data_IF_355746547809
#
_entry.id   IF_355746547809
#
_cell.length_a   1.000
_cell.length_b   1.000
_cell.length_c   1.000
_cell.angle_alpha   90.00
_cell.angle_beta   90.00
_cell.angle_gamma   90.00
#
_symmetry.space_group_name_H-M   'P 1'
#
loop_
_entity.id
_entity.type
_entity.pdbx_description
1 polymer ?
#
# COMPACT_ATOMS: atom_id res chain seq x y z
N UNK A 1 -17.30 18.60 -7.46
CA UNK A 1 -16.19 18.27 -8.83
C UNK A 1 -16.70 18.71 -9.64
N UNK A 2 -16.11 19.13 -10.81
CA UNK A 2 -16.39 18.70 -12.19
C UNK A 2 -15.90 17.91 -13.43
N UNK A 3 -16.54 16.71 -13.88
CA UNK A 3 -16.18 15.98 -14.65
C UNK A 3 -15.01 16.25 -15.86
N UNK A 4 -15.47 17.69 -16.23
CA UNK A 4 -14.60 18.07 -17.18
C UNK A 4 -13.47 19.15 -16.47
N UNK A 5 -12.69 18.62 -15.80
CA UNK A 5 -12.14 19.46 -14.79
C UNK A 5 -11.08 17.89 -14.02
N UNK A 6 -11.58 16.83 -14.03
CA UNK A 6 -10.96 15.48 -13.70
C UNK A 6 -10.05 15.19 -14.56
N UNK A 7 -8.91 14.71 -14.08
CA UNK A 7 -8.45 13.87 -14.45
C UNK A 7 -8.76 11.90 -14.65
N UNK A 8 -9.68 12.12 -15.83
CA UNK A 8 -10.45 11.29 -16.20
C UNK A 8 -10.73 10.85 -17.92
N UNK A 9 -10.60 9.38 -18.19
CA UNK A 9 -10.72 9.13 -19.55
C UNK A 9 -11.04 7.19 -19.47
N UNK A 10 -12.59 7.51 -19.60
CA UNK A 10 -13.07 6.57 -19.62
C UNK A 10 -12.42 5.81 -20.93
N UNK A 11 -12.10 4.24 -20.52
CA UNK A 11 -11.89 3.28 -21.53
C UNK A 11 -13.41 2.23 -22.57
N UNK A 12 -12.91 2.08 -23.95
CA UNK A 12 -14.09 1.77 -24.09
C UNK A 12 -14.22 -0.02 -24.12
N UNK A 13 -13.21 -0.35 -24.27
CA UNK A 13 -12.16 -1.72 -24.03
C UNK A 13 -10.81 -1.77 -23.02
N UNK A 14 -11.12 -3.15 -22.13
CA UNK A 14 -10.08 -3.47 -20.97
C UNK A 14 -9.04 -4.31 -21.41
N UNK A 15 -7.87 -4.33 -21.29
CA UNK A 15 -7.07 -5.18 -21.81
C UNK A 15 -7.44 -6.16 -21.50
N UNK A 16 -6.77 -7.45 -22.38
CA UNK A 16 -7.53 -8.62 -22.76
C UNK A 16 -7.09 -9.76 -21.71
N UNK A 17 -6.02 -9.45 -20.70
CA UNK A 17 -5.34 -10.09 -19.65
C UNK A 17 -5.97 -9.77 -18.16
N UNK A 18 -7.29 -8.69 -18.28
CA UNK A 18 -7.85 -8.75 -16.80
C UNK A 18 -9.08 -9.43 -17.01
N UNK A 19 -9.06 -10.09 -16.25
CA UNK A 19 -10.11 -11.16 -15.50
C UNK A 19 -11.22 -11.40 -14.84
N UNK A 20 -11.16 -10.07 -13.96
CA UNK A 20 -12.13 -10.05 -12.57
C UNK A 20 -12.70 -8.82 -12.86
N UNK A 21 -14.37 -9.10 -12.51
CA UNK A 21 -14.77 -8.07 -13.66
C UNK A 21 -14.82 -6.67 -12.73
N UNK A 22 -14.65 -6.85 -11.27
CA UNK A 22 -13.94 -5.65 -10.78
C UNK A 22 -12.95 -4.65 -11.39
N UNK A 23 -11.90 -5.52 -11.19
CA UNK A 23 -11.22 -4.77 -12.33
C UNK A 23 -11.26 -3.91 -13.28
N UNK A 24 -11.87 -4.72 -14.17
CA UNK A 24 -12.35 -4.18 -15.36
C UNK A 24 -13.04 -3.05 -15.53
N UNK A 25 -14.05 -3.13 -14.17
CA UNK A 25 -15.00 -1.91 -13.99
C UNK A 25 -13.75 -0.75 -13.65
N UNK A 26 -12.98 -1.24 -12.78
CA UNK A 26 -12.23 0.23 -12.20
C UNK A 26 -11.57 0.58 -13.69
N UNK A 27 -10.39 -0.21 -14.36
CA UNK A 27 -9.67 0.33 -15.41
C UNK A 27 -10.68 1.58 -16.44
N UNK A 28 -11.94 0.33 -16.77
CA UNK A 28 -13.10 1.49 -17.63
C UNK A 28 -13.03 2.65 -17.35
N UNK A 29 -13.88 2.53 -15.58
CA UNK A 29 -13.79 3.91 -15.19
C UNK A 29 -12.58 4.84 -14.32
N UNK A 30 -11.71 4.49 -15.24
CA UNK A 30 -10.49 5.63 -14.97
C UNK A 30 -10.22 5.67 -13.12
N UNK A 31 -10.67 4.69 -12.72
CA UNK A 31 -10.78 4.54 -11.39
C UNK A 31 -9.06 4.10 -10.63
N UNK A 32 -8.03 3.21 -11.79
CA UNK A 32 -7.10 2.56 -11.24
C UNK A 32 -6.13 2.99 -12.72
N UNK A 33 -4.67 3.02 -12.76
CA UNK A 33 -4.26 2.98 -14.09
C UNK A 33 -3.00 1.93 -13.31
N UNK A 34 -2.73 1.51 -14.17
CA UNK A 34 -1.72 0.12 -14.48
C UNK A 34 -0.65 0.29 -14.41
N UNK A 35 0.51 0.83 -13.72
CA UNK A 35 2.28 1.56 -14.22
C UNK A 35 3.18 0.18 -14.47
N UNK A 36 2.03 -1.10 -13.78
CA UNK A 36 3.07 -2.29 -14.36
C UNK A 36 2.58 -3.65 -14.01
N UNK A 37 3.10 -5.15 -13.73
CA UNK A 37 1.99 -6.41 -13.01
C UNK A 37 2.16 -6.06 -11.79
N UNK A 38 0.79 -5.88 -11.51
CA UNK A 38 0.75 -6.10 -9.61
C UNK A 38 0.48 -4.36 -9.25
N UNK A 39 1.33 -3.63 -10.19
CA UNK A 39 1.74 -1.97 -9.57
C UNK A 39 0.48 -1.20 -9.97
N UNK A 40 -0.45 -0.31 -9.07
CA UNK A 40 -1.18 0.37 -9.79
C UNK A 40 -1.39 1.86 -9.12
N UNK A 41 -1.76 3.01 -10.10
CA UNK A 41 -1.93 3.99 -9.87
C UNK A 41 -3.08 4.34 -8.74
N UNK A 42 -3.76 4.99 -7.98
CA UNK A 42 -5.47 5.44 -7.70
C UNK A 42 -5.66 6.72 -8.53
N UNK A 43 -6.51 6.89 -9.32
CA UNK A 43 -6.99 8.05 -10.17
C UNK A 43 -8.05 8.78 -9.06
N UNK A 44 -8.09 9.95 -9.21
CA UNK A 44 -8.98 10.73 -8.30
C UNK A 44 -10.28 9.78 -7.86
N UNK A 45 -11.24 9.56 -8.47
CA UNK A 45 -12.39 9.02 -7.99
C UNK A 45 -12.15 7.58 -7.18
N UNK A 46 -10.93 7.15 -7.36
CA UNK A 46 -10.72 5.52 -6.57
C UNK A 46 -9.96 6.31 -4.95
N UNK A 47 -8.90 7.42 -5.34
CA UNK A 47 -7.98 7.63 -4.57
C UNK A 47 -9.51 8.34 -3.05
N UNK A 48 -10.29 8.71 -3.98
CA UNK A 48 -11.18 9.20 -3.10
C UNK A 48 -12.40 8.30 -2.65
N UNK A 49 -12.54 7.69 -2.68
CA UNK A 49 -13.33 6.35 -2.45
C UNK A 49 -12.59 5.16 -1.04
N UNK A 50 -11.23 5.16 -1.25
CA UNK A 50 -10.17 4.95 -0.66
C UNK A 50 -10.30 5.59 0.89
N UNK A 51 -10.01 7.13 0.63
CA UNK A 51 -9.88 7.99 1.63
C UNK A 51 -11.12 8.18 2.76
N UNK A 52 -12.28 7.97 1.82
CA UNK A 52 -13.86 7.30 2.62
C UNK A 52 -13.62 6.01 3.56
N UNK A 53 -13.23 5.06 3.23
CA UNK A 53 -13.29 4.01 3.78
C UNK A 53 -12.11 3.78 5.01
N UNK A 54 -10.87 4.74 4.51
CA UNK A 54 -9.98 5.21 5.78
C UNK A 54 -10.39 5.68 6.78
N UNK A 55 -11.25 6.69 6.20
CA UNK A 55 -11.99 7.84 7.50
C UNK A 55 -13.13 6.86 8.20
N UNK A 56 -13.83 6.32 7.89
CA UNK A 56 -14.64 5.17 8.61
C UNK A 56 -13.57 4.01 9.63
N UNK A 57 -13.03 3.60 8.76
CA UNK A 57 -11.29 2.90 9.92
C UNK A 57 -11.62 3.62 10.71
N UNK A 58 -10.95 4.95 10.68
CA UNK A 58 -10.06 5.71 11.53
C UNK A 58 -11.34 5.97 12.51
N UNK A 59 -12.54 6.12 12.40
CA UNK A 59 -13.24 6.96 13.07
C UNK A 59 -13.60 5.60 14.15
N UNK A 60 -14.11 4.58 13.83
CA UNK A 60 -14.51 3.54 14.75
C UNK A 60 -13.28 2.42 15.38
N UNK A 61 -11.79 2.60 15.09
CA UNK A 61 -10.99 2.22 15.51
C UNK A 61 -10.56 3.86 16.76
N UNK A 62 -10.83 4.54 16.23
CA UNK A 62 -10.91 6.13 17.18
C UNK A 62 -11.74 5.42 18.81
N UNK A 63 -12.96 5.01 18.68
CA UNK A 63 -13.94 5.12 19.39
C UNK A 63 -13.92 3.42 19.94
N UNK A 64 -13.20 3.14 19.85
CA UNK A 64 -12.31 1.63 20.44
C UNK A 64 -11.21 2.37 21.53
N UNK A 65 -10.87 3.35 21.45
CA UNK A 65 -9.34 3.77 21.99
C UNK A 65 -8.08 3.60 21.33
N UNK A 66 -8.17 3.64 19.85
CA UNK A 66 -6.99 2.94 19.33
C UNK A 66 -6.30 4.24 19.04
N UNK A 67 -5.21 4.29 18.59
CA UNK A 67 -3.95 5.16 18.50
C UNK A 67 -3.07 5.30 17.12
N UNK A 68 -3.88 5.59 16.01
CA UNK A 68 -2.90 5.53 14.83
C UNK A 68 -1.49 6.39 14.75
N UNK A 69 -0.59 5.37 14.38
CA UNK A 69 0.76 5.15 14.21
C UNK A 69 1.22 5.31 12.33
N UNK A 70 1.53 6.26 12.34
CA UNK A 70 2.53 6.24 10.87
C UNK A 70 4.30 5.85 10.98
N UNK A 71 4.17 4.73 10.26
CA UNK A 71 5.70 4.11 10.74
C UNK A 71 6.23 3.82 9.35
N UNK A 72 7.85 3.87 9.18
CA UNK A 72 7.75 3.90 7.67
C UNK A 72 7.93 2.55 7.21
N UNK A 73 8.40 2.58 5.60
CA UNK A 73 7.87 1.28 4.85
C UNK A 73 9.50 0.61 4.79
N UNK A 74 10.28 1.69 5.05
CA UNK A 74 11.65 1.21 4.15
C UNK A 74 12.09 0.98 5.93
N UNK A 75 12.86 -0.15 6.71
CA UNK A 75 12.82 -0.32 7.65
C UNK A 75 14.32 -0.86 7.67
N UNK A 76 15.22 -0.61 8.59
CA UNK A 76 16.54 -1.75 8.49
C UNK A 76 16.19 -2.95 9.05
N UNK A 77 16.90 -3.87 8.00
CA UNK A 77 16.74 -5.17 7.72
C UNK A 77 17.00 -5.75 9.31
N UNK A 78 18.04 -5.46 10.47
CA UNK A 78 18.51 -5.68 11.41
C UNK A 78 17.27 -6.02 12.40
N UNK A 79 16.42 -5.14 12.12
CA UNK A 79 14.89 -5.50 13.04
C UNK A 79 14.59 -6.95 12.36
N UNK A 80 14.65 -6.98 11.04
CA UNK A 80 13.70 -8.77 10.55
C UNK A 80 14.53 -9.53 11.20
N UNK A 81 15.73 -9.66 11.24
CA UNK A 81 16.87 -10.32 11.64
C UNK A 81 16.14 -10.91 12.76
N UNK A 82 16.17 -9.67 13.96
CA UNK A 82 16.24 -10.02 15.41
C UNK A 82 14.74 -10.89 15.96
N UNK A 83 14.06 -10.33 14.75
CA UNK A 83 12.49 -11.52 15.35
C UNK A 83 13.06 -12.65 14.11
N UNK A 84 13.81 -13.47 13.56
CA UNK A 84 14.27 -14.15 12.29
C UNK A 84 13.08 -14.36 11.05
N UNK A 85 12.23 -13.24 10.72
CA UNK A 85 11.16 -13.47 9.62
C UNK A 85 12.37 -12.46 8.21
N UNK A 86 13.05 -12.46 8.91
CA UNK A 86 14.30 -12.36 7.40
C UNK A 86 14.59 -13.37 6.63
N UNK A 87 14.49 -14.70 7.87
CA UNK A 87 14.71 -16.21 6.97
C UNK A 87 13.32 -16.55 6.71
N UNK A 88 12.41 -16.36 7.18
CA UNK A 88 10.86 -17.04 7.60
C UNK A 88 10.04 -16.75 6.13
N UNK A 89 10.06 -15.82 6.03
CA UNK A 89 9.78 -14.99 4.65
C UNK A 89 10.47 -14.96 3.64
N UNK A 90 11.81 -15.22 3.55
CA UNK A 90 12.62 -15.49 2.86
C UNK A 90 13.11 -14.61 1.19
N UNK A 91 12.27 -15.10 0.12
CA UNK A 91 12.52 -14.00 -1.10
C UNK A 91 10.85 -13.44 -1.34
N UNK A 92 10.02 -13.52 -0.47
CA UNK A 92 8.71 -12.64 -0.33
C UNK A 92 9.22 -11.21 0.20
N UNK A 93 10.27 -11.24 0.94
CA UNK A 93 10.76 -9.76 1.46
C UNK A 93 11.96 -8.96 0.86
N UNK A 94 11.52 -7.96 0.36
CA UNK A 94 12.69 -6.88 -0.52
C UNK A 94 12.90 -6.32 0.11
N UNK A 95 14.65 -6.69 -0.24
CA UNK A 95 15.44 -6.33 0.57
C UNK A 95 16.20 -5.45 -0.53
N UNK A 96 16.95 -4.32 0.26
CA UNK A 96 17.48 -3.28 -0.77
C UNK A 96 18.68 -2.51 0.33
N UNK A 97 19.83 -1.97 -0.50
CA UNK A 97 20.89 -1.39 0.47
C UNK A 97 21.15 -0.17 -0.43
N UNK A 98 20.96 0.76 0.88
CA UNK A 98 21.46 2.39 0.23
C UNK A 98 23.02 2.01 -0.42
N UNK A 99 23.33 3.22 -0.45
CA UNK A 99 24.78 4.07 -1.42
C UNK A 99 26.10 3.69 -0.69
N UNK A 100 25.85 3.22 1.04
CA UNK A 100 26.52 2.78 2.16
C UNK A 100 26.48 1.23 1.60
N UNK A 101 25.56 0.67 1.43
CA UNK A 101 25.95 -0.93 1.20
C UNK A 101 25.06 -1.32 2.61
N UNK A 102 24.77 -0.48 3.73
CA UNK A 102 23.52 -0.33 4.52
C UNK A 102 22.08 -1.17 4.05
N UNK A 103 21.73 -2.53 5.02
CA UNK A 103 20.77 -3.67 4.35
C UNK A 103 19.89 -2.89 5.07
N UNK A 104 18.28 -2.41 4.19
CA UNK A 104 17.15 -2.25 4.46
C UNK A 104 16.01 -3.42 4.00
N UNK A 105 14.63 -3.39 4.08
CA UNK A 105 13.83 -3.96 3.70
C UNK A 105 12.62 -3.04 3.81
N UNK A 106 11.88 -3.48 2.31
CA UNK A 106 10.27 -2.65 2.18
C UNK A 106 9.59 -3.74 3.01
N UNK A 107 8.72 -3.11 4.26
CA UNK A 107 8.34 -3.80 5.74
C UNK A 107 7.16 -4.18 4.86
N UNK A 108 6.41 -5.50 4.38
CA UNK A 108 5.07 -5.71 4.54
C UNK A 108 3.93 -5.42 5.32
N UNK A 109 4.63 -5.48 6.49
CA UNK A 109 4.06 -4.91 8.39
C UNK A 109 5.06 -4.47 8.97
N UNK A 110 4.42 -4.24 10.16
CA UNK A 110 4.92 -3.51 11.21
C UNK A 110 5.47 -3.92 12.48
N UNK A 111 4.79 -4.80 12.87
CA UNK A 111 5.28 -5.90 14.23
C UNK A 111 6.70 -5.37 14.75
N UNK A 112 7.60 -5.60 13.95
CA UNK A 112 9.07 -5.44 14.25
C UNK A 112 9.45 -3.71 15.09
N UNK A 113 8.62 -2.89 14.22
CA UNK A 113 9.07 -2.08 14.67
C UNK A 113 8.26 -1.13 15.78
N UNK A 114 6.76 -1.73 15.78
CA UNK A 114 6.12 -1.31 16.86
C UNK A 114 6.26 -2.08 17.99
N UNK A 115 6.97 -3.38 18.04
CA UNK A 115 7.37 -3.69 19.33
C UNK A 115 8.39 -3.01 19.93
N UNK A 116 9.32 -2.74 19.08
CA UNK A 116 10.41 -1.49 19.27
C UNK A 116 10.36 -0.35 20.21
N UNK A 117 9.14 0.16 19.29
CA UNK A 117 8.41 1.97 19.95
C UNK A 117 8.21 1.41 21.29
N UNK A 118 7.06 0.03 21.60
CA UNK A 118 7.18 -0.12 22.84
C UNK A 118 7.44 -0.11 24.01
N UNK A 119 8.74 -1.11 23.90
CA UNK A 119 9.61 -1.48 24.79
C UNK A 119 10.71 -0.01 24.76
N UNK A 120 10.71 0.89 24.42
CA UNK A 120 11.37 2.41 24.83
C UNK A 120 10.33 2.97 25.91
#
# INVERSE_FOLDING_TARGET
MKLSKMLFKSLRNTPSDIELESHKIMVKSSMIHQAGSGIYSYLPLAWKSLRNIEEIIRFEMDAVGGQELRMPVIQPKSLWDKSGRSISMGQELFNLNDRRDKPFVLAPTHEELLTTIVKE
#
